data_IF_517256949578
#
_entry.id   IF_517256949578
#
_cell.length_a   1.000
_cell.length_b   1.000
_cell.length_c   1.000
_cell.angle_alpha   90.00
_cell.angle_beta   90.00
_cell.angle_gamma   90.00
#
_symmetry.space_group_name_H-M   'P 1'
#
loop_
_entity.id
_entity.type
_entity.pdbx_description
1 polymer ?
#
# COMPACT_ATOMS: atom_id res chain seq x y z
N UNK A 1 26.34 -14.92 16.49
CA UNK A 1 25.68 -14.06 15.36
C UNK A 1 26.10 -12.36 16.05
N UNK A 2 26.01 -11.51 15.21
CA UNK A 2 27.01 -10.55 14.79
C UNK A 2 25.91 -9.18 15.12
N UNK A 3 26.10 -8.50 15.48
CA UNK A 3 24.53 -7.76 15.62
C UNK A 3 24.09 -6.56 14.73
N UNK A 4 24.39 -7.30 13.59
CA UNK A 4 24.21 -6.67 12.24
C UNK A 4 23.58 -6.85 11.30
N UNK A 5 22.71 -8.05 11.71
CA UNK A 5 21.25 -8.66 11.27
C UNK A 5 20.14 -8.43 11.82
N UNK A 6 20.18 -7.95 13.26
CA UNK A 6 18.96 -7.30 13.57
C UNK A 6 17.77 -6.27 12.59
N UNK A 7 17.06 -6.52 12.18
CA UNK A 7 16.63 -5.36 11.68
C UNK A 7 15.87 -4.82 12.79
N UNK A 8 16.84 -3.05 12.77
CA UNK A 8 16.38 -2.59 13.57
C UNK A 8 15.16 -1.99 13.63
N UNK A 9 14.64 -2.15 14.46
CA UNK A 9 13.07 -1.45 14.49
C UNK A 9 13.14 -0.14 14.34
N UNK A 10 12.18 0.39 13.85
CA UNK A 10 13.06 2.02 13.55
C UNK A 10 13.57 2.36 15.02
N UNK A 11 14.31 3.61 15.09
CA UNK A 11 14.24 4.16 16.22
C UNK A 11 13.15 4.69 17.18
N UNK A 12 11.96 4.99 16.68
CA UNK A 12 10.36 5.47 17.60
C UNK A 12 10.38 4.41 18.37
N UNK A 13 10.01 4.70 19.58
CA UNK A 13 9.22 4.12 20.51
C UNK A 13 7.93 3.18 20.05
N UNK A 14 8.06 1.90 21.11
CA UNK A 14 6.37 1.07 20.12
C UNK A 14 6.22 0.89 21.65
N UNK A 15 4.65 0.71 21.78
CA UNK A 15 4.05 0.19 23.09
C UNK A 15 3.62 -1.14 22.98
N UNK A 16 3.97 -2.04 23.68
CA UNK A 16 2.83 -3.20 23.72
C UNK A 16 1.51 -3.53 23.61
N UNK A 17 0.77 -4.30 23.01
CA UNK A 17 -0.57 -4.21 22.87
C UNK A 17 -1.04 -5.65 22.97
N UNK A 18 -2.43 -6.10 23.42
CA UNK A 18 -2.39 -7.49 23.99
C UNK A 18 -3.12 -8.15 22.59
N UNK A 19 -1.96 -9.18 22.18
CA UNK A 19 -3.19 -9.63 21.07
C UNK A 19 -4.26 -9.97 20.68
N UNK A 20 -5.08 -9.60 19.69
CA UNK A 20 -6.23 -10.07 19.46
C UNK A 20 -6.04 -11.53 19.63
N UNK A 21 -7.22 -12.05 19.73
CA UNK A 21 -7.55 -13.61 19.50
C UNK A 21 -7.33 -14.28 18.41
N UNK A 22 -7.31 -13.73 17.20
CA UNK A 22 -6.89 -14.75 16.12
C UNK A 22 -5.27 -14.73 15.79
N UNK A 23 -4.72 -13.60 16.68
CA UNK A 23 -3.62 -13.33 16.13
C UNK A 23 -2.49 -14.22 17.29
N UNK A 24 -3.10 -14.41 18.39
CA UNK A 24 -1.94 -16.21 19.15
C UNK A 24 -2.06 -17.14 18.62
N UNK A 25 -2.66 -17.44 17.96
CA UNK A 25 -3.51 -18.78 17.25
C UNK A 25 -1.79 -18.68 15.90
N UNK A 26 -1.67 -17.56 15.41
CA UNK A 26 -0.25 -17.61 14.00
C UNK A 26 0.98 -18.30 14.67
N UNK A 27 1.47 -19.54 14.53
CA UNK A 27 1.94 -19.91 14.26
C UNK A 27 3.41 -19.93 13.12
N UNK A 28 4.19 -19.45 13.23
CA UNK A 28 5.37 -19.35 11.98
C UNK A 28 6.50 -20.22 12.32
N UNK A 29 7.41 -20.60 10.93
CA UNK A 29 8.63 -21.18 10.59
C UNK A 29 9.82 -20.31 10.99
N UNK A 30 10.14 -20.96 12.09
CA UNK A 30 11.86 -19.72 12.02
C UNK A 30 12.75 -20.26 11.29
N UNK A 31 13.50 -19.64 10.57
CA UNK A 31 14.67 -19.43 9.59
C UNK A 31 15.88 -19.79 10.06
N UNK A 32 16.28 -20.36 11.45
CA UNK A 32 17.50 -20.77 11.65
C UNK A 32 17.04 -21.87 12.00
N UNK A 33 16.18 -22.63 12.87
CA UNK A 33 16.18 -23.60 12.90
C UNK A 33 14.75 -24.42 12.92
N UNK A 34 14.33 -24.03 12.00
CA UNK A 34 13.14 -24.65 11.22
C UNK A 34 12.09 -24.90 12.22
N UNK A 35 12.33 -24.58 13.64
CA UNK A 35 11.06 -24.86 14.71
C UNK A 35 10.09 -23.98 14.71
N UNK A 36 8.65 -23.76 15.29
CA UNK A 36 7.43 -23.66 16.04
C UNK A 36 7.78 -22.11 16.64
N UNK A 37 7.62 -20.72 15.88
CA UNK A 37 7.61 -19.06 16.36
C UNK A 37 5.85 -19.32 16.99
N UNK A 38 5.58 -18.54 18.12
CA UNK A 38 4.57 -18.29 18.33
C UNK A 38 4.89 -16.53 18.71
N UNK A 39 3.41 -16.02 18.70
CA UNK A 39 2.92 -14.67 18.99
C UNK A 39 3.37 -14.46 20.08
N UNK A 40 4.24 -13.49 20.70
CA UNK A 40 4.18 -12.92 21.89
C UNK A 40 3.15 -11.45 22.12
N UNK A 41 3.32 -10.74 21.62
CA UNK A 41 2.76 -9.44 21.72
C UNK A 41 2.65 -8.43 20.54
N UNK A 42 1.79 -7.61 20.22
CA UNK A 42 2.02 -6.64 19.29
C UNK A 42 2.33 -5.56 19.58
N UNK A 43 2.75 -5.03 18.77
CA UNK A 43 3.93 -3.73 19.15
C UNK A 43 3.22 -2.81 17.91
N UNK A 44 2.74 -1.64 18.67
CA UNK A 44 2.07 -0.44 17.30
C UNK A 44 3.17 1.02 18.25
N UNK A 45 3.77 1.23 17.00
CA UNK A 45 4.48 2.62 17.19
C UNK A 45 3.47 3.67 18.12
N UNK A 46 4.31 3.99 19.02
CA UNK A 46 3.70 5.44 20.23
C UNK A 46 3.07 6.66 19.53
N UNK A 47 3.91 6.94 18.46
CA UNK A 47 3.46 7.93 17.81
C UNK A 47 1.72 7.85 17.12
N UNK A 48 1.33 9.09 17.27
CA UNK A 48 -0.42 8.81 17.20
C UNK A 48 -0.77 9.39 16.11
N UNK A 49 -0.40 8.69 14.65
CA UNK A 49 -0.59 9.12 13.08
C UNK A 49 -1.35 7.95 12.64
N UNK A 50 -2.68 8.26 11.72
CA UNK A 50 -3.08 7.02 11.35
C UNK A 50 -2.61 6.25 10.37
N UNK A 51 -0.76 6.23 9.91
CA UNK A 51 -0.33 5.30 9.56
C UNK A 51 0.45 4.72 10.28
N UNK A 52 0.17 4.38 11.43
CA UNK A 52 1.03 4.11 12.45
C UNK A 52 1.76 2.84 11.92
N UNK A 53 3.09 2.18 12.39
CA UNK A 53 3.13 0.83 12.20
C UNK A 53 2.98 0.08 13.31
N UNK A 54 2.36 -0.61 12.66
CA UNK A 54 2.02 -1.86 13.28
C UNK A 54 3.09 -3.52 13.58
N UNK A 55 2.96 -4.64 13.74
CA UNK A 55 3.97 -5.65 13.88
C UNK A 55 3.41 -6.55 15.12
N UNK A 56 4.00 -7.81 14.93
CA UNK A 56 3.67 -8.91 15.79
C UNK A 56 5.38 -9.23 16.39
N UNK A 57 5.62 -9.18 17.64
CA UNK A 57 7.18 -9.83 18.06
C UNK A 57 6.57 -12.10 17.92
N UNK A 58 7.25 -12.32 17.42
CA UNK A 58 7.36 -13.72 17.04
C UNK A 58 8.24 -14.05 18.20
N UNK A 59 8.37 -15.22 18.80
CA UNK A 59 9.93 -16.04 19.48
C UNK A 59 10.05 -17.28 19.14
N UNK A 60 10.69 -18.02 18.76
CA UNK A 60 10.84 -19.60 18.70
C UNK A 60 11.62 -20.23 20.21
N UNK A 61 10.32 -21.09 20.17
CA UNK A 61 11.03 -21.98 21.49
C UNK A 61 12.00 -23.04 21.18
N UNK A 62 12.44 -23.25 20.19
CA UNK A 62 13.51 -24.14 20.01
C UNK A 62 14.82 -22.93 20.23
N UNK A 63 14.86 -22.01 19.04
CA UNK A 63 16.48 -21.23 19.01
C UNK A 63 16.58 -19.85 20.24
N UNK A 64 15.16 -19.60 20.76
CA UNK A 64 14.82 -18.17 21.75
C UNK A 64 15.25 -17.16 20.52
N UNK A 65 14.94 -17.49 18.81
CA UNK A 65 15.39 -16.14 18.36
C UNK A 65 13.77 -15.74 18.12
N UNK A 66 13.99 -14.27 18.74
CA UNK A 66 12.98 -13.37 18.33
C UNK A 66 12.86 -12.07 17.33
N UNK A 67 12.00 -12.25 16.37
CA UNK A 67 11.60 -11.47 15.08
C UNK A 67 10.46 -10.78 15.26
N UNK A 68 10.30 -9.04 15.28
CA UNK A 68 9.59 -8.47 15.02
C UNK A 68 9.26 -8.31 13.37
N UNK A 69 7.50 -8.90 13.06
CA UNK A 69 7.23 -8.31 11.48
C UNK A 69 6.48 -7.94 11.77
N UNK A 70 6.16 -7.23 10.57
CA UNK A 70 5.33 -5.85 10.22
C UNK A 70 3.90 -6.57 9.63
N UNK A 71 2.92 -6.28 10.27
CA UNK A 71 1.79 -6.39 9.70
C UNK A 71 1.35 -6.08 8.25
N UNK A 72 0.75 -6.87 7.43
CA UNK A 72 0.48 -6.53 6.14
C UNK A 72 -0.50 -5.48 6.01
N UNK A 73 -1.11 -4.71 6.87
CA UNK A 73 -2.01 -3.33 6.88
C UNK A 73 -0.53 -2.18 6.41
N UNK A 74 0.75 -2.55 7.43
CA UNK A 74 1.56 -1.38 7.49
C UNK A 74 2.81 -1.67 6.50
N UNK A 75 3.18 -3.17 6.04
CA UNK A 75 3.39 -3.26 4.54
C UNK A 75 2.66 -2.31 2.86
N UNK A 76 1.64 -2.70 3.17
CA UNK A 76 0.48 -2.34 2.15
C UNK A 76 0.53 -0.69 2.14
N UNK A 77 0.20 -0.32 3.50
CA UNK A 77 0.36 1.66 3.11
C UNK A 77 1.79 1.82 3.11
N UNK A 78 2.78 0.98 3.19
CA UNK A 78 4.15 1.83 2.89
C UNK A 78 4.12 1.80 1.93
N UNK A 79 3.92 0.59 0.54
CA UNK A 79 4.16 0.77 -0.65
C UNK A 79 2.75 1.35 -1.17
N UNK A 80 1.78 1.86 -0.92
CA UNK A 80 0.59 2.45 -1.79
C UNK A 80 0.95 4.15 -1.30
N UNK A 81 1.45 4.32 -0.12
CA UNK A 81 1.70 6.24 0.02
C UNK A 81 3.27 6.05 -0.65
N UNK A 82 4.10 5.41 -1.06
CA UNK A 82 5.46 5.56 -1.79
C UNK A 82 4.76 5.59 -3.50
N UNK A 83 3.90 4.76 -3.43
CA UNK A 83 3.58 4.67 -4.89
C UNK A 83 2.62 5.50 -5.47
N UNK A 84 1.66 6.35 -4.14
CA UNK A 84 1.07 7.62 -4.26
C UNK A 84 2.31 9.07 -4.91
N UNK A 85 2.95 9.10 -3.72
CA UNK A 85 3.21 10.42 -3.71
C UNK A 85 4.58 10.02 -5.36
N UNK A 86 5.19 9.21 -5.53
CA UNK A 86 5.68 8.44 -6.40
C UNK A 86 5.00 9.17 -8.12
N UNK A 87 3.98 8.51 -7.96
CA UNK A 87 3.09 9.02 -9.12
C UNK A 87 2.48 10.65 -9.28
N UNK A 88 2.25 11.12 -8.38
CA UNK A 88 1.83 12.48 -7.98
C UNK A 88 3.29 13.40 -8.66
N UNK A 89 4.92 12.71 -8.24
CA UNK A 89 5.92 13.87 -8.78
C UNK A 89 6.32 13.07 -10.19
N UNK A 90 6.01 12.53 -10.46
CA UNK A 90 6.36 11.84 -12.39
C UNK A 90 5.14 13.07 -13.09
N UNK A 91 3.78 13.19 -12.50
CA UNK A 91 2.85 13.85 -12.94
C UNK A 91 3.23 14.96 -12.71
N UNK A 92 3.55 15.92 -11.20
CA UNK A 92 4.52 17.02 -11.81
C UNK A 92 5.47 17.46 -12.72
N UNK A 93 6.34 16.39 -12.31
CA UNK A 93 7.57 16.25 -13.34
C UNK A 93 7.03 16.46 -15.30
N UNK A 94 6.08 15.82 -15.27
CA UNK A 94 5.19 16.07 -16.85
C UNK A 94 4.65 17.03 -17.28
N UNK A 95 4.54 17.41 -16.21
CA UNK A 95 2.70 18.46 -16.12
C UNK A 95 3.79 19.90 -15.95
N UNK A 96 4.87 20.22 -16.32
CA UNK A 96 5.18 21.47 -16.52
C UNK A 96 6.04 21.83 -15.04
N UNK A 97 6.40 21.02 -14.21
CA UNK A 97 7.23 21.66 -13.18
C UNK A 97 8.99 22.46 -13.92
N UNK A 98 9.74 21.86 -15.12
CA UNK A 98 10.66 22.08 -15.47
C UNK A 98 10.09 23.43 -16.04
N UNK A 99 8.66 23.26 -17.08
CA UNK A 99 8.69 24.87 -17.70
C UNK A 99 8.47 25.80 -16.35
N UNK A 100 7.75 25.50 -15.61
CA UNK A 100 7.30 26.44 -14.47
C UNK A 100 9.03 27.13 -13.59
N UNK A 101 9.87 26.34 -14.12
CA UNK A 101 11.20 26.53 -13.94
C UNK A 101 11.64 27.76 -14.49
N UNK A 102 11.80 26.79 -15.94
CA UNK A 102 12.59 28.14 -17.29
C UNK A 102 11.96 29.14 -17.34
N UNK A 103 9.99 29.54 -17.47
CA UNK A 103 9.42 30.66 -17.27
C UNK A 103 9.64 31.48 -16.16
N UNK A 104 9.86 30.89 -14.92
CA UNK A 104 10.08 31.82 -13.79
C UNK A 104 11.71 32.23 -13.74
N UNK A 105 12.50 31.80 -14.64
CA UNK A 105 14.11 32.49 -15.04
C UNK A 105 14.00 33.99 -15.90
N UNK A 106 12.91 33.62 -17.28
CA UNK A 106 12.54 34.63 -18.08
C UNK A 106 11.85 36.05 -17.33
N UNK A 107 10.87 35.38 -16.40
CA UNK A 107 10.68 36.64 -15.42
C UNK A 107 11.32 37.63 -14.48
N UNK A 108 12.75 36.90 -14.26
CA UNK A 108 13.70 37.63 -13.31
C UNK A 108 14.21 37.05 -12.81
N UNK A 109 15.44 37.12 -12.59
CA UNK A 109 16.89 36.22 -11.77
C UNK A 109 15.95 36.24 -10.53
N UNK A 110 15.35 36.83 -9.72
CA UNK A 110 15.00 36.47 -8.10
C UNK A 110 14.01 35.48 -8.13
N UNK A 111 12.93 35.57 -9.08
CA UNK A 111 12.01 34.90 -9.40
C UNK A 111 12.87 33.36 -9.93
N UNK A 112 13.69 33.16 -10.89
CA UNK A 112 14.24 32.16 -10.72
C UNK A 112 15.08 31.59 -9.62
N UNK A 113 15.74 31.64 -9.04
CA UNK A 113 15.95 31.11 -7.60
C UNK A 113 14.91 30.89 -6.74
N UNK A 114 14.03 31.92 -6.70
CA UNK A 114 12.86 31.27 -5.50
C UNK A 114 11.79 29.82 -6.30
N UNK A 115 12.07 29.75 -7.66
CA UNK A 115 11.16 28.96 -8.38
C UNK A 115 12.23 27.10 -7.83
N UNK A 116 13.42 27.42 -7.81
CA UNK A 116 14.26 26.39 -7.17
C UNK A 116 13.77 25.64 -6.27
N UNK A 117 13.02 26.39 -5.41
CA UNK A 117 12.61 25.52 -3.95
C UNK A 117 11.48 24.73 -4.26
N UNK A 118 10.94 25.01 -5.47
CA UNK A 118 9.88 23.84 -5.75
C UNK A 118 10.23 22.31 -5.99
N UNK A 119 11.29 22.41 -7.38
CA UNK A 119 12.45 21.07 -7.57
C UNK A 119 12.87 20.47 -6.18
N UNK A 120 13.23 21.23 -5.29
CA UNK A 120 13.96 20.49 -4.09
C UNK A 120 13.20 20.36 -3.19
N UNK A 121 11.39 20.97 -3.27
CA UNK A 121 10.57 20.10 -1.95
C UNK A 121 10.29 18.96 -2.90
N UNK A 122 9.75 18.58 -4.28
CA UNK A 122 9.50 17.79 -4.86
C UNK A 122 10.61 16.44 -5.11
N UNK A 123 11.91 16.71 -4.81
CA UNK A 123 13.35 16.06 -4.48
C UNK A 123 13.09 15.85 -2.96
N UNK A 124 12.83 15.88 -1.58
CA UNK A 124 12.39 15.69 -0.75
C UNK A 124 11.26 14.33 -0.54
N UNK A 125 10.36 15.00 -1.54
CA UNK A 125 9.23 14.36 -1.45
C UNK A 125 9.69 12.84 -2.21
N UNK A 126 10.19 12.75 -3.07
CA UNK A 126 10.98 11.48 -4.29
C UNK A 126 11.62 11.03 -3.25
N UNK A 127 12.73 11.53 -2.25
CA UNK A 127 13.37 10.86 -1.84
C UNK A 127 12.58 10.01 -0.98
N UNK A 128 11.84 10.40 -0.09
CA UNK A 128 10.51 9.98 1.07
C UNK A 128 10.24 9.00 0.18
N UNK A 129 9.52 9.05 -0.54
CA UNK A 129 8.63 7.83 -1.23
C UNK A 129 9.51 7.18 -1.31
N UNK A 130 10.71 6.94 -1.81
CA UNK A 130 11.45 5.93 -2.34
C UNK A 130 12.16 5.22 -0.98
N UNK A 131 12.62 6.28 0.13
CA UNK A 131 13.01 5.47 1.43
C UNK A 131 11.62 4.45 1.46
N UNK A 132 10.22 5.12 1.74
CA UNK A 132 8.89 4.24 1.86
C UNK A 132 8.53 2.95 1.39
N UNK A 133 8.96 3.07 0.33
CA UNK A 133 9.03 1.90 -0.80
C UNK A 133 10.13 0.77 -0.16
N UNK A 134 11.20 1.42 -0.32
CA UNK A 134 12.48 0.50 -0.38
C UNK A 134 12.07 -0.69 1.51
N UNK A 135 11.42 0.25 2.36
CA UNK A 135 11.15 0.04 3.89
C UNK A 135 10.09 -1.57 3.68
N UNK A 136 9.04 -0.84 2.83
CA UNK A 136 8.04 -2.09 2.36
C UNK A 136 9.04 -3.28 2.40
N UNK A 137 9.40 -3.02 1.33
CA UNK A 137 10.50 -4.34 0.33
C UNK A 137 10.99 -5.06 1.18
N UNK A 138 11.44 -4.27 2.15
CA UNK A 138 12.46 -5.11 3.55
C UNK A 138 11.33 -5.78 4.37
N UNK A 139 10.53 -5.43 4.88
CA UNK A 139 9.63 -5.77 5.67
C UNK A 139 8.65 -7.01 5.03
N UNK A 140 8.40 -6.99 3.84
CA UNK A 140 7.90 -7.97 3.27
C UNK A 140 8.82 -9.36 2.90
N UNK A 141 10.55 -8.74 2.96
CA UNK A 141 11.40 -10.03 2.45
C UNK A 141 11.28 -10.64 3.99
N UNK A 142 11.20 -9.75 5.19
CA UNK A 142 11.50 -10.77 6.42
C UNK A 142 10.12 -11.64 6.73
N UNK A 143 8.80 -11.20 6.41
CA UNK A 143 7.79 -11.72 6.12
C UNK A 143 7.56 -13.20 5.30
N UNK A 144 7.98 -12.97 4.69
CA UNK A 144 8.15 -14.48 3.55
C UNK A 144 9.63 -15.40 4.19
N UNK A 145 10.48 -14.28 4.64
CA UNK A 145 11.48 -15.70 5.48
C UNK A 145 10.92 -16.62 6.89
N UNK A 146 9.80 -15.66 6.78
CA UNK A 146 9.62 -16.23 8.24
C UNK A 146 8.09 -16.58 8.08
N UNK A 147 7.55 -17.74 7.13
CA UNK A 147 6.19 -18.28 6.58
C UNK A 147 5.63 -18.89 7.96
N UNK A 148 3.97 -18.61 7.91
CA UNK A 148 3.04 -18.75 8.49
C UNK A 148 2.86 -20.28 8.15
N UNK A 149 2.61 -21.49 9.27
CA UNK A 149 2.83 -22.75 9.14
C UNK A 149 1.32 -23.16 8.73
N UNK A 150 0.55 -22.46 9.95
CA UNK A 150 -0.95 -22.56 10.32
C UNK A 150 -1.77 -21.46 9.36
N UNK A 151 -1.65 -21.03 8.18
CA UNK A 151 -2.32 -19.96 7.38
C UNK A 151 -3.71 -21.28 6.90
N UNK A 152 -4.54 -20.59 7.43
CA UNK A 152 -6.26 -20.78 6.99
C UNK A 152 -5.89 -20.46 5.62
N UNK A 153 -6.13 -20.91 4.35
CA UNK A 153 -6.18 -20.54 3.53
C UNK A 153 -6.27 -19.26 2.78
N UNK A 154 -4.95 -18.31 3.44
CA UNK A 154 -5.05 -17.06 2.76
C UNK A 154 -4.91 -16.47 0.99
N UNK A 155 -4.35 -17.57 0.40
CA UNK A 155 -4.47 -17.46 -1.03
C UNK A 155 -5.84 -17.19 -1.35
N UNK A 156 -6.77 -18.24 -1.11
CA UNK A 156 -8.13 -17.99 -1.60
C UNK A 156 -8.35 -16.38 -0.66
N UNK A 157 -8.37 -16.11 0.05
CA UNK A 157 -9.29 -15.05 0.86
C UNK A 157 -8.39 -13.65 -0.27
N UNK A 158 -7.40 -13.54 -0.31
CA UNK A 158 -6.14 -12.63 -1.15
C UNK A 158 -7.12 -12.80 -2.68
N UNK A 159 -7.23 -14.02 -3.95
CA UNK A 159 -7.38 -14.31 -5.09
C UNK A 159 -9.06 -13.63 -5.01
N UNK A 160 -9.92 -14.00 -3.85
CA UNK A 160 -11.39 -13.31 -3.81
C UNK A 160 -11.24 -11.53 -3.78
N UNK A 161 -10.12 -11.23 -2.98
CA UNK A 161 -10.20 -9.64 -2.37
C UNK A 161 -9.56 -8.98 -4.16
N UNK A 162 -8.67 -9.89 -4.34
CA UNK A 162 -8.46 -9.04 -6.36
C UNK A 162 -9.92 -8.84 -7.36
N UNK A 163 -9.94 -10.21 -7.03
CA UNK A 163 -11.08 -10.35 -8.23
C UNK A 163 -12.43 -9.27 -8.00
N UNK A 164 -12.97 -9.18 -6.50
CA UNK A 164 -14.08 -8.27 -6.12
C UNK A 164 -13.12 -6.98 -6.62
N UNK A 165 -11.66 -6.45 -6.05
CA UNK A 165 -11.27 -5.26 -6.14
C UNK A 165 -11.01 -4.77 -7.85
N UNK A 166 -11.31 -5.83 -9.08
CA UNK A 166 -11.36 -5.46 -10.05
C UNK A 166 -12.68 -5.05 -10.85
N UNK A 167 -13.65 -5.74 -9.53
CA UNK A 167 -14.82 -5.59 -10.06
C UNK A 167 -15.82 -4.02 -10.05
N UNK A 168 -15.31 -3.34 -9.29
CA UNK A 168 -15.94 -2.08 -9.63
C UNK A 168 -15.57 -0.96 -10.90
N UNK A 169 -13.87 -1.73 -11.38
CA UNK A 169 -13.24 -1.02 -12.52
C UNK A 169 -14.41 -1.47 -13.89
N UNK A 170 -14.37 -3.34 -14.20
CA UNK A 170 -15.01 -3.30 -14.91
C UNK A 170 -16.70 -3.47 -15.20
N UNK A 171 -17.17 -3.04 -14.23
CA UNK A 171 -18.74 -2.29 -14.18
C UNK A 171 -18.41 -0.74 -14.48
N UNK A 172 -18.07 0.04 -14.49
CA UNK A 172 -17.46 1.74 -14.95
C UNK A 172 -17.41 2.04 -16.19
N UNK A 173 -16.49 0.95 -16.05
CA UNK A 173 -15.69 1.24 -17.78
C UNK A 173 -16.96 0.50 -18.58
N UNK A 174 -17.56 -1.04 -18.25
CA UNK A 174 -18.95 -1.42 -19.41
C UNK A 174 -19.90 -0.28 -19.39
N UNK A 175 -20.51 0.39 -17.91
CA UNK A 175 -21.60 1.28 -17.78
C UNK A 175 -21.27 2.54 -18.74
N UNK A 176 -19.99 3.42 -18.47
CA UNK A 176 -19.72 4.27 -19.46
C UNK A 176 -19.98 3.44 -20.48
N UNK A 177 -18.93 2.81 -20.99
CA UNK A 177 -19.43 2.31 -22.56
C UNK A 177 -20.47 1.94 -23.05
N UNK A 178 -21.36 1.54 -22.14
CA UNK A 178 -22.79 1.67 -22.67
C UNK A 178 -23.69 2.85 -22.92
N UNK A 179 -23.55 3.65 -22.13
CA UNK A 179 -23.83 4.99 -21.58
C UNK A 179 -23.36 6.25 -22.82
N UNK A 180 -22.03 5.86 -23.59
CA UNK A 180 -21.72 6.52 -24.72
C UNK A 180 -22.05 6.13 -26.12
N UNK A 181 -22.22 4.82 -25.86
CA UNK A 181 -22.52 4.18 -27.03
C UNK A 181 -24.23 4.39 -27.35
N UNK A 182 -25.45 4.33 -26.46
CA UNK A 182 -26.51 4.32 -26.23
C UNK A 182 -27.31 5.25 -25.62
N UNK A 183 -26.70 5.99 -25.07
CA UNK A 183 -27.49 7.08 -24.52
C UNK A 183 -26.69 8.73 -24.13
N UNK A 184 -25.88 9.00 -25.11
CA UNK A 184 -25.12 10.12 -25.55
C UNK A 184 -24.64 10.84 -24.06
N UNK A 185 -24.13 10.00 -23.60
CA UNK A 185 -23.70 10.70 -21.99
C UNK A 185 -24.29 11.16 -21.01
N UNK A 186 -25.57 10.40 -20.79
CA UNK A 186 -26.93 10.59 -19.78
C UNK A 186 -26.02 10.54 -18.51
N UNK A 187 -26.22 11.48 -17.73
CA UNK A 187 -25.22 11.83 -16.42
C UNK A 187 -26.08 11.12 -15.52
N UNK A 188 -27.03 10.60 -15.75
CA UNK A 188 -28.06 9.65 -14.30
C UNK A 188 -27.60 8.18 -14.69
N UNK A 189 -27.26 7.97 -15.87
CA UNK A 189 -26.25 6.52 -15.96
C UNK A 189 -25.32 6.83 -15.05
N UNK A 190 -24.32 7.84 -15.49
CA UNK A 190 -22.86 7.95 -14.93
C UNK A 190 -23.04 7.39 -13.50
N UNK A 191 -24.33 8.45 -12.92
CA UNK A 191 -24.10 8.50 -11.33
C UNK A 191 -24.43 7.20 -11.06
N UNK A 192 -25.71 6.37 -11.53
CA UNK A 192 -25.90 4.85 -11.08
C UNK A 192 -24.59 4.34 -11.14
N UNK A 193 -23.91 4.04 -12.62
CA UNK A 193 -22.85 3.41 -12.32
C UNK A 193 -21.65 3.67 -11.43
N UNK A 194 -21.65 4.89 -10.88
CA UNK A 194 -20.97 4.94 -9.95
C UNK A 194 -21.18 4.44 -8.27
N UNK A 195 -22.79 3.98 -8.22
CA UNK A 195 -22.98 3.88 -6.77
C UNK A 195 -23.00 1.98 -6.72
N UNK A 196 -23.11 1.54 -8.16
CA UNK A 196 -23.42 -0.03 -8.43
C UNK A 196 -22.10 -0.24 -8.75
N UNK A 197 -20.60 0.34 -8.12
CA UNK A 197 -19.04 -0.20 -8.62
C UNK A 197 -18.97 -0.24 -6.92
N UNK A 198 -20.07 0.36 -6.24
CA UNK A 198 -19.52 -0.25 -4.33
C UNK A 198 -19.93 -1.34 -4.23
N UNK A 199 -21.03 -1.64 -4.71
CA UNK A 199 -21.33 -3.24 -4.36
C UNK A 199 -20.48 -4.29 -4.35
N UNK A 200 -19.51 -4.19 -5.38
CA UNK A 200 -18.52 -5.39 -4.81
C UNK A 200 -18.23 -5.16 -3.79
N UNK A 201 -17.51 -4.26 -3.53
CA UNK A 201 -16.99 -3.64 -2.05
C UNK A 201 -17.63 -4.07 -0.68
N UNK A 202 -19.11 -3.65 -1.03
CA UNK A 202 -20.16 -4.11 0.45
C UNK A 202 -19.95 -5.68 0.20
N UNK A 203 -20.10 -5.97 -0.59
CA UNK A 203 -20.55 -7.93 -0.57
C UNK A 203 -19.02 -8.55 -0.48
N UNK A 204 -18.17 -8.26 -0.32
CA UNK A 204 -16.56 -8.64 0.25
C UNK A 204 -16.78 -9.63 1.56
N UNK A 205 -17.51 -9.17 2.71
CA UNK A 205 -17.86 -9.90 3.66
C UNK A 205 -18.57 -11.28 3.75
N UNK A 206 -19.73 -10.92 2.63
CA UNK A 206 -20.35 -12.43 2.39
C UNK A 206 -19.31 -13.41 1.61
N UNK A 207 -18.45 -13.10 0.81
CA UNK A 207 -17.31 -14.05 -0.08
C UNK A 207 -16.35 -14.40 0.65
N UNK A 208 -16.07 -14.12 2.04
CA UNK A 208 -14.97 -14.58 2.56
C UNK A 208 -13.73 -13.95 2.50
N UNK A 209 -13.84 -12.42 2.17
CA UNK A 209 -12.93 -11.18 2.14
C UNK A 209 -13.22 -10.33 2.73
N UNK A 210 -12.38 -9.54 2.99
CA UNK A 210 -12.43 -8.64 4.13
C UNK A 210 -12.85 -6.82 3.31
N UNK A 211 -13.98 -5.86 3.47
CA UNK A 211 -14.06 -5.11 2.90
C UNK A 211 -12.81 -4.22 2.92
N UNK A 212 -11.65 -3.69 3.36
CA UNK A 212 -10.67 -3.56 3.32
C UNK A 212 -9.87 -3.88 2.40
N UNK A 213 -9.56 -5.37 2.37
CA UNK A 213 -8.76 -5.79 1.41
C UNK A 213 -9.26 -5.73 -0.14
N UNK A 214 -10.79 -5.74 -0.28
CA UNK A 214 -11.72 -5.87 -1.23
C UNK A 214 -10.94 -4.08 -1.94
N UNK A 215 -11.46 -3.15 -0.48
CA UNK A 215 -11.03 -1.44 -1.38
C UNK A 215 -9.65 -1.66 -1.51
N UNK A 216 -8.61 -1.69 -1.23
CA UNK A 216 -7.21 -2.05 -1.38
C UNK A 216 -6.75 -2.51 -2.75
N UNK A 217 -7.51 -3.82 -2.93
CA UNK A 217 -7.18 -4.11 -4.49
C UNK A 217 -8.07 -3.15 -5.60
N UNK A 218 -9.40 -2.58 -5.21
CA UNK A 218 -9.85 -1.63 -6.10
C UNK A 218 -8.59 -0.41 -6.34
N UNK A 219 -7.96 0.16 -5.65
CA UNK A 219 -7.62 1.11 -5.76
C UNK A 219 -5.78 0.54 -6.43
N UNK A 220 -5.51 -0.63 -6.12
CA UNK A 220 -4.57 -1.37 -6.71
C UNK A 220 -4.91 -1.55 -8.35
N UNK A 221 -5.91 -2.11 -9.01
CA UNK A 221 -6.36 -2.07 -10.09
C UNK A 221 -6.52 -0.42 -10.61
N UNK A 222 -7.13 0.47 -9.80
CA UNK A 222 -6.84 2.00 -10.29
C UNK A 222 -5.17 2.32 -10.83
N UNK A 223 -4.53 2.12 -10.11
CA UNK A 223 -3.22 2.52 -9.90
C UNK A 223 -2.70 1.79 -11.20
N UNK A 224 -3.04 0.34 -11.49
CA UNK A 224 -2.71 -0.36 -12.43
C UNK A 224 -3.48 0.03 -13.74
N UNK A 225 -4.65 0.24 -14.15
CA UNK A 225 -5.53 0.48 -15.22
C UNK A 225 -5.07 2.15 -15.74
N UNK A 226 -4.76 2.83 -14.67
CA UNK A 226 -4.65 4.21 -14.92
C UNK A 226 -3.15 4.55 -15.95
N UNK A 227 -2.01 3.66 -15.04
CA UNK A 227 -0.99 3.78 -15.53
C UNK A 227 -0.78 3.61 -16.77
N UNK A 228 -1.57 2.18 -16.99
CA UNK A 228 -1.77 1.57 -18.66
C UNK A 228 -2.33 2.52 -19.43
N UNK A 229 -3.93 2.71 -19.45
CA UNK A 229 -4.00 3.72 -19.99
C UNK A 229 -3.41 5.44 -20.46
N UNK A 230 -2.27 5.36 -19.43
CA UNK A 230 -1.72 6.64 -19.54
C UNK A 230 -0.51 6.00 -20.49
N UNK A 231 0.16 5.49 -20.62
CA UNK A 231 1.44 4.84 -21.01
C UNK A 231 0.77 4.40 -22.71
N UNK A 232 -0.46 4.01 -22.62
CA UNK A 232 -0.95 3.55 -23.74
C UNK A 232 -1.66 5.00 -25.16
N UNK A 233 -1.54 6.08 -24.00
CA UNK A 233 -2.31 7.41 -24.72
C UNK A 233 -3.89 7.20 -24.97
N UNK A 234 -4.38 6.98 -24.18
CA UNK A 234 -6.03 6.75 -23.72
C UNK A 234 -6.20 7.77 -22.86
N UNK A 235 -5.48 8.53 -21.71
CA UNK A 235 -5.82 9.56 -21.21
C UNK A 235 -4.83 10.42 -21.11
#
# INVERSE_FOLDING_TARGET
>A
MTEKDKLKKSDWDYIEQPLQPFKRSLIRCCKNCGGKMQAKVEEVENFPHPAREKGILFACDSCKESVWIASNETIIISFASGLLIGLGIVYMVINGLFDFVSYSFETGIGSGILSLLLPAIVGLFAYGAFYVVRRGLKLLSVSHQYPIIDAPDQAKSTTIALFLGLMPWAIVIGIGFVNFTYFDDNEVLGLLGFAIAVVPIAFASKLGSSMRSVFLATGMWLVIGGSGAWLFGVL
#
